data_IF_762062006635
#
_entry.id   IF_762062006635
#
_cell.length_a   1.000
_cell.length_b   1.000
_cell.length_c   1.000
_cell.angle_alpha   90.00
_cell.angle_beta   90.00
_cell.angle_gamma   90.00
#
_symmetry.space_group_name_H-M   'P 1'
#
loop_
_entity.id
_entity.type
_entity.pdbx_description
1 polymer ?
#
# COMPACT_ATOMS: atom_id res chain seq x y z
N UNK A 1 -33.21 -42.60 22.59
CA UNK A 1 -32.50 -41.62 21.63
C UNK A 1 -31.61 -40.24 21.98
N UNK A 2 -30.76 -40.50 21.91
CA UNK A 2 -29.59 -38.88 22.29
C UNK A 2 -30.22 -37.48 21.50
N UNK A 3 -30.70 -36.83 22.69
CA UNK A 3 -30.13 -35.69 22.29
C UNK A 3 -28.61 -34.85 21.97
N UNK A 4 -28.51 -34.20 21.13
CA UNK A 4 -27.07 -33.13 20.99
C UNK A 4 -27.57 -31.84 20.89
N UNK A 5 -27.38 -31.08 21.84
CA UNK A 5 -27.38 -30.04 22.44
C UNK A 5 -26.21 -29.35 21.38
N UNK A 6 -26.03 -28.49 20.19
CA UNK A 6 -24.62 -27.77 19.65
C UNK A 6 -24.32 -26.24 20.34
N UNK A 7 -24.16 -26.77 21.79
CA UNK A 7 -23.17 -25.28 22.14
C UNK A 7 -22.70 -24.33 21.25
N UNK A 8 -23.41 -23.23 21.13
CA UNK A 8 -22.70 -22.15 20.98
C UNK A 8 -21.82 -21.59 21.92
N UNK A 9 -20.14 -21.80 21.41
CA UNK A 9 -19.14 -21.26 22.25
C UNK A 9 -19.09 -19.44 21.84
N UNK A 10 -19.97 -19.33 22.69
CA UNK A 10 -19.04 -17.08 22.36
C UNK A 10 -17.94 -17.24 23.01
N UNK A 11 -16.87 -17.20 21.89
CA UNK A 11 -15.79 -16.63 22.57
C UNK A 11 -15.49 -15.16 22.57
N UNK A 12 -16.17 -14.87 23.68
CA UNK A 12 -15.88 -12.80 23.95
C UNK A 12 -13.72 -12.97 23.87
N UNK A 13 -13.10 -12.50 22.45
CA UNK A 13 -11.87 -12.24 22.37
C UNK A 13 -12.10 -10.55 22.75
N UNK A 14 -11.68 -10.01 23.72
CA UNK A 14 -11.39 -8.94 24.46
C UNK A 14 -10.17 -8.39 23.50
N UNK A 15 -10.06 -7.72 22.90
CA UNK A 15 -8.93 -6.57 22.46
C UNK A 15 -8.43 -5.51 23.29
N UNK A 16 -7.31 -6.00 24.54
CA UNK A 16 -6.72 -5.19 25.15
C UNK A 16 -5.02 -4.56 24.51
N UNK A 17 -4.82 -4.10 23.99
CA UNK A 17 -3.32 -3.84 23.44
C UNK A 17 -2.67 -2.00 24.35
N UNK A 18 -2.31 -2.54 25.72
CA UNK A 18 -1.89 -0.99 26.54
C UNK A 18 -0.38 -1.20 25.91
N UNK A 19 -0.20 0.26 25.39
CA UNK A 19 1.17 0.32 25.07
C UNK A 19 1.63 0.80 26.92
N UNK A 20 2.55 -0.19 27.50
CA UNK A 20 2.98 0.81 28.89
C UNK A 20 3.93 2.49 28.98
N UNK A 21 3.74 3.08 28.91
CA UNK A 21 4.54 4.37 29.20
C UNK A 21 4.83 4.18 30.41
N UNK A 22 6.19 3.64 30.59
CA UNK A 22 6.94 3.75 32.03
C UNK A 22 7.48 4.98 32.28
N UNK A 23 6.86 5.52 33.05
CA UNK A 23 7.46 7.34 33.43
C UNK A 23 8.47 7.41 34.21
N UNK A 24 9.96 7.45 33.81
CA UNK A 24 10.75 7.67 34.80
C UNK A 24 10.56 8.76 35.64
N UNK A 25 10.67 9.12 36.96
CA UNK A 25 10.51 10.15 37.76
C UNK A 25 12.20 10.63 37.93
N UNK A 26 12.32 11.68 37.78
CA UNK A 26 13.81 12.06 38.22
C UNK A 26 13.08 13.22 39.22
N UNK A 27 13.74 13.00 40.49
CA UNK A 27 13.85 13.61 40.89
C UNK A 27 14.99 14.84 41.63
N UNK A 28 14.60 15.77 41.23
CA UNK A 28 16.51 16.76 41.81
C UNK A 28 15.84 18.39 40.89
N UNK A 29 15.16 19.02 42.17
CA UNK A 29 15.19 20.29 42.65
C UNK A 29 16.58 21.24 42.03
N UNK A 30 16.10 22.86 41.34
CA UNK A 30 16.01 23.81 42.26
C UNK A 30 15.90 24.99 40.84
N UNK A 31 14.85 26.17 40.85
CA UNK A 31 15.54 27.45 40.50
C UNK A 31 15.40 28.19 38.97
N UNK A 32 14.29 28.99 39.32
CA UNK A 32 13.35 29.88 38.41
C UNK A 32 14.30 31.44 38.48
N UNK A 33 14.27 32.27 37.27
CA UNK A 33 13.50 32.11 36.22
C UNK A 33 13.37 32.63 34.81
N UNK A 34 12.40 32.66 34.10
CA UNK A 34 11.94 33.44 33.06
C UNK A 34 12.86 34.24 31.43
N UNK A 35 12.79 33.77 30.54
CA UNK A 35 12.37 34.73 29.95
C UNK A 35 10.86 33.63 28.74
N UNK A 36 10.34 34.62 28.21
CA UNK A 36 8.81 34.65 27.28
C UNK A 36 9.04 34.54 25.84
N UNK A 37 9.35 33.93 24.94
CA UNK A 37 9.53 34.32 23.78
C UNK A 37 8.31 32.94 22.41
N UNK A 38 7.61 33.23 21.94
CA UNK A 38 6.84 32.74 21.18
C UNK A 38 7.34 31.78 19.64
N UNK A 39 7.18 30.99 19.07
CA UNK A 39 7.41 30.74 18.05
C UNK A 39 8.27 29.83 17.32
N UNK A 40 7.56 28.42 16.96
CA UNK A 40 7.65 28.69 16.08
C UNK A 40 7.59 26.42 15.48
N UNK A 41 6.69 26.27 14.82
CA UNK A 41 6.70 24.85 14.84
C UNK A 41 7.64 24.50 13.55
N UNK A 42 8.45 23.72 14.29
CA UNK A 42 9.35 22.89 13.24
C UNK A 42 9.29 22.06 12.29
N UNK A 43 8.92 22.58 10.96
CA UNK A 43 9.39 21.88 9.63
C UNK A 43 10.46 20.79 9.67
N UNK A 44 10.43 19.50 9.56
CA UNK A 44 10.90 18.93 8.87
C UNK A 44 11.38 19.04 7.65
N UNK A 45 12.63 20.04 7.12
CA UNK A 45 12.94 19.67 5.78
C UNK A 45 13.42 18.64 5.78
N UNK A 46 13.09 17.79 4.60
CA UNK A 46 14.04 16.52 3.98
C UNK A 46 14.29 17.27 2.88
N UNK A 47 15.78 17.12 3.22
CA UNK A 47 17.07 17.81 2.36
C UNK A 47 17.12 16.41 0.91
N UNK A 48 17.04 16.70 -0.24
CA UNK A 48 17.01 15.62 -1.63
C UNK A 48 18.48 15.24 -1.26
N UNK A 49 18.76 14.38 -1.06
CA UNK A 49 20.12 14.02 -1.17
C UNK A 49 20.11 13.39 -2.51
N UNK A 50 20.41 14.46 -4.09
CA UNK A 50 21.30 13.40 -4.96
C UNK A 50 22.90 13.15 -4.74
N UNK A 51 22.64 11.93 -4.96
CA UNK A 51 23.36 10.66 -4.85
C UNK A 51 24.19 10.63 -6.72
N UNK A 52 24.87 11.57 -7.15
CA UNK A 52 25.91 11.39 -7.99
C UNK A 52 26.73 10.01 -7.89
N UNK A 53 27.09 9.09 -8.54
CA UNK A 53 27.90 8.25 -8.08
C UNK A 53 28.00 7.16 -9.50
N UNK A 54 29.16 7.04 -10.52
CA UNK A 54 28.96 5.55 -11.19
C UNK A 54 29.69 5.07 -10.44
N UNK A 55 28.69 3.49 -10.30
CA UNK A 55 29.62 2.43 -10.79
C UNK A 55 28.28 1.50 -10.92
N UNK A 56 28.72 0.41 -12.22
CA UNK A 56 27.38 -0.30 -12.90
C UNK A 56 26.81 -1.12 -11.76
N UNK A 57 26.15 -0.43 -10.92
CA UNK A 57 24.87 -1.27 -10.22
C UNK A 57 23.93 -1.52 -11.33
N UNK A 58 23.57 -2.98 -11.51
CA UNK A 58 22.41 -2.49 -12.52
C UNK A 58 21.20 -2.49 -11.57
N UNK A 59 20.46 -1.00 -12.11
CA UNK A 59 19.91 -0.11 -11.57
C UNK A 59 18.80 -1.64 -11.56
N UNK A 60 18.10 -1.68 -10.36
CA UNK A 60 16.66 -2.53 -10.05
C UNK A 60 15.65 -2.11 -10.80
N UNK A 61 15.62 -2.66 -12.15
CA UNK A 61 14.45 -1.68 -13.20
C UNK A 61 13.31 -2.26 -12.55
N UNK A 62 11.85 -1.85 -13.19
CA UNK A 62 10.49 -2.85 -12.78
C UNK A 62 10.37 -3.99 -13.67
N UNK A 63 10.98 -4.89 -13.50
CA UNK A 63 11.38 -6.19 -14.11
C UNK A 63 9.60 -6.69 -15.27
N UNK A 64 8.87 -6.63 -13.76
CA UNK A 64 7.19 -7.12 -14.15
C UNK A 64 6.60 -5.87 -14.83
N UNK A 65 6.56 -4.55 -14.86
CA UNK A 65 6.03 -3.68 -15.57
C UNK A 65 6.21 -4.01 -17.20
N UNK A 66 7.33 -4.83 -17.30
CA UNK A 66 8.22 -5.10 -18.80
C UNK A 66 7.82 -6.87 -19.22
N UNK A 67 6.78 -7.72 -18.67
CA UNK A 67 6.71 -9.01 -18.97
C UNK A 67 4.94 -8.80 -19.79
N UNK A 68 5.24 -9.82 -20.51
CA UNK A 68 4.69 -10.21 -21.86
C UNK A 68 3.94 -11.68 -21.49
N UNK A 69 2.74 -12.21 -21.80
CA UNK A 69 1.56 -10.97 -22.30
C UNK A 69 1.08 -10.07 -21.06
N UNK A 70 0.46 -8.60 -21.52
CA UNK A 70 0.19 -8.07 -20.75
C UNK A 70 -1.27 -8.80 -19.97
N UNK A 71 -1.54 -8.43 -18.78
CA UNK A 71 -2.57 -9.50 -17.80
C UNK A 71 -3.87 -9.28 -18.42
N UNK A 72 -4.00 -10.66 -18.52
CA UNK A 72 -5.79 -10.48 -19.01
C UNK A 72 -5.70 -10.45 -20.28
N UNK A 73 -4.76 -10.60 -21.13
CA UNK A 73 -4.72 -10.53 -22.40
C UNK A 73 -3.88 -11.21 -23.81
N UNK A 74 -3.32 -11.12 -24.86
CA UNK A 74 -2.47 -11.88 -25.38
C UNK A 74 -1.80 -10.51 -26.17
N UNK A 75 -1.89 -9.10 -25.35
CA UNK A 75 -0.61 -8.03 -25.85
C UNK A 75 0.73 -8.20 -25.71
N UNK A 76 1.31 -8.50 -26.45
CA UNK A 76 2.68 -8.24 -26.43
C UNK A 76 3.21 -6.93 -26.28
N UNK A 77 4.40 -6.68 -25.05
CA UNK A 77 5.06 -5.25 -24.83
C UNK A 77 6.14 -5.01 -25.94
N UNK A 78 6.26 -4.45 -26.62
CA UNK A 78 7.40 -3.90 -27.01
C UNK A 78 8.58 -4.24 -26.39
N UNK A 79 9.92 -4.63 -27.00
CA UNK A 79 11.05 -5.52 -25.61
C UNK A 79 11.71 -3.85 -25.18
N UNK A 80 12.18 -3.63 -23.95
CA UNK A 80 12.50 -2.51 -23.71
C UNK A 80 14.03 -3.03 -22.65
N UNK A 81 15.92 -2.50 -23.58
CA UNK A 81 16.70 -3.25 -22.98
C UNK A 81 16.77 -2.75 -21.82
N UNK A 82 17.62 -2.51 -21.02
CA UNK A 82 17.38 -2.67 -19.62
C UNK A 82 18.08 -1.09 -19.42
N UNK A 83 19.35 -0.40 -20.06
CA UNK A 83 19.90 0.90 -20.59
C UNK A 83 18.91 1.67 -21.10
N UNK A 84 18.16 1.14 -21.74
CA UNK A 84 16.93 2.20 -22.28
C UNK A 84 16.05 2.42 -21.32
N UNK A 85 15.57 1.82 -20.06
CA UNK A 85 14.58 2.05 -19.32
C UNK A 85 14.22 2.95 -18.64
N UNK A 86 15.52 4.06 -18.62
CA UNK A 86 15.01 5.24 -17.63
C UNK A 86 14.30 6.70 -19.26
N UNK A 87 13.61 7.47 -18.64
CA UNK A 87 13.25 8.55 -19.68
C UNK A 87 14.14 9.20 -19.98
N UNK A 88 15.32 9.51 -19.39
CA UNK A 88 16.25 10.28 -19.79
C UNK A 88 17.31 10.01 -20.72
N UNK A 89 17.31 8.60 -20.95
CA UNK A 89 18.03 8.26 -22.21
C UNK A 89 17.39 8.53 -23.54
N UNK A 90 17.83 9.31 -24.55
CA UNK A 90 16.80 9.49 -25.61
C UNK A 90 16.93 7.95 -26.13
N UNK A 91 15.57 7.72 -27.18
CA UNK A 91 15.18 6.54 -27.60
C UNK A 91 14.31 7.14 -28.70
N UNK A 92 14.71 7.50 -30.02
CA UNK A 92 13.43 8.04 -30.79
C UNK A 92 13.00 6.93 -31.65
N UNK A 93 13.30 5.85 -31.43
CA UNK A 93 12.74 4.42 -32.08
C UNK A 93 11.96 3.83 -31.62
N UNK A 94 11.72 4.14 -30.25
CA UNK A 94 11.16 3.59 -28.95
C UNK A 94 9.31 3.99 -29.91
N UNK A 95 8.68 2.60 -30.03
CA UNK A 95 7.23 2.84 -30.44
C UNK A 95 6.75 1.60 -29.85
N UNK A 96 6.42 1.93 -28.51
CA UNK A 96 5.20 1.11 -27.54
C UNK A 96 4.04 0.63 -28.51
N UNK A 97 3.76 -0.62 -27.83
CA UNK A 97 2.32 -1.11 -28.65
C UNK A 97 1.28 -0.33 -27.41
N UNK A 98 0.38 0.15 -28.11
CA UNK A 98 -0.98 0.67 -27.37
C UNK A 98 -1.66 -0.17 -27.00
N UNK A 99 -1.98 -0.05 -25.85
CA UNK A 99 -3.25 -0.79 -24.87
C UNK A 99 -3.87 -0.29 -24.18
N UNK A 100 -5.13 -0.52 -24.19
CA UNK A 100 -6.09 -0.53 -22.90
C UNK A 100 -7.07 -1.35 -23.24
N UNK A 101 -7.94 -2.00 -21.86
CA UNK A 101 -8.85 -3.09 -21.91
C UNK A 101 -10.28 -2.56 -22.53
N UNK A 102 -10.79 -3.76 -23.19
CA UNK A 102 -12.01 -3.24 -23.05
C UNK A 102 -13.11 -3.26 -22.28
N UNK A 103 -13.11 -3.10 -20.93
CA UNK A 103 -13.57 -3.05 -19.88
C UNK A 103 -13.21 -1.92 -18.95
N UNK A 104 -11.94 -1.07 -19.22
CA UNK A 104 -11.51 0.27 -19.10
C UNK A 104 -12.32 1.14 -20.63
N UNK A 105 -12.04 1.00 -21.55
CA UNK A 105 -12.79 1.76 -22.58
C UNK A 105 -14.48 1.46 -23.08
N UNK A 106 -14.66 0.99 -22.01
CA UNK A 106 -16.60 0.92 -21.71
C UNK A 106 -16.67 2.03 -20.61
N UNK A 107 -15.59 2.77 -20.42
CA UNK A 107 -16.05 3.98 -19.40
C UNK A 107 -17.01 3.46 -18.23
N UNK A 108 -16.35 2.84 -17.66
CA UNK A 108 -17.06 2.73 -15.71
C UNK A 108 -17.00 3.25 -14.96
N UNK A 109 -17.67 3.41 -14.38
CA UNK A 109 -17.75 4.80 -12.93
C UNK A 109 -16.32 4.77 -12.36
N UNK A 110 -15.03 4.39 -12.09
CA UNK A 110 -14.04 3.83 -11.52
C UNK A 110 -13.14 3.75 -12.59
N UNK A 111 -13.52 4.54 -14.17
CA UNK A 111 -12.34 4.63 -15.35
C UNK A 111 -12.46 6.37 -15.53
N UNK A 112 -11.18 6.52 -16.09
CA UNK A 112 -10.83 8.03 -16.78
C UNK A 112 -11.31 7.48 -18.04
N UNK A 113 -12.21 8.83 -18.77
CA UNK A 113 -11.81 9.23 -20.87
C UNK A 113 -10.95 8.69 -20.63
N UNK A 114 -11.18 8.70 -21.97
CA UNK A 114 -9.47 8.65 -23.06
C UNK A 114 -9.25 10.25 -23.01
N UNK A 115 -7.96 10.53 -23.63
CA UNK A 115 -7.18 11.56 -22.86
C UNK A 115 -7.72 12.67 -24.53
N UNK A 116 -7.99 12.26 -25.13
CA UNK A 116 -8.94 12.81 -26.80
C UNK A 116 -10.38 13.03 -26.54
N UNK A 117 -11.08 12.75 -25.50
CA UNK A 117 -12.18 13.32 -24.99
C UNK A 117 -12.12 14.85 -24.44
N UNK A 118 -12.86 15.67 -25.47
CA UNK A 118 -13.08 17.04 -25.36
C UNK A 118 -13.63 17.65 -24.00
N UNK A 119 -13.82 17.00 -23.27
CA UNK A 119 -14.74 17.66 -21.91
C UNK A 119 -13.89 16.53 -20.90
N UNK A 120 -12.45 16.02 -21.19
CA UNK A 120 -11.71 15.72 -19.92
C UNK A 120 -10.40 16.41 -19.94
N UNK A 121 -10.59 17.01 -19.39
CA UNK A 121 -8.95 18.12 -18.73
C UNK A 121 -8.83 17.14 -17.56
N UNK A 122 -8.05 16.13 -17.07
CA UNK A 122 -7.47 16.02 -15.43
C UNK A 122 -6.23 16.58 -15.53
N UNK A 123 -6.56 16.83 -14.09
CA UNK A 123 -5.50 17.72 -12.83
C UNK A 123 -4.30 17.12 -12.33
N UNK A 124 -3.29 16.41 -13.74
CA UNK A 124 -2.67 15.62 -12.62
C UNK A 124 -1.27 16.41 -12.31
N UNK A 125 -0.88 15.63 -10.89
CA UNK A 125 -0.47 15.88 -10.20
C UNK A 125 -1.22 16.87 -8.71
N UNK A 126 -2.14 16.72 -8.67
CA UNK A 126 -2.77 17.52 -7.67
C UNK A 126 -4.33 16.50 -7.17
N UNK A 127 -4.84 16.71 -6.52
CA UNK A 127 -6.41 16.35 -5.66
C UNK A 127 -7.46 16.68 -7.04
N UNK A 128 -7.99 15.86 -8.28
CA UNK A 128 -8.82 16.39 -9.28
C UNK A 128 -10.22 15.65 -8.58
N UNK A 129 -10.67 17.05 -7.85
CA UNK A 129 -12.28 16.58 -7.53
C UNK A 129 -12.22 15.26 -6.51
N UNK A 130 -12.80 14.04 -6.80
CA UNK A 130 -13.08 12.91 -6.09
C UNK A 130 -11.57 12.08 -6.70
N UNK A 131 -10.83 12.23 -7.64
CA UNK A 131 -9.47 11.42 -8.11
C UNK A 131 -8.66 12.66 -7.36
N UNK A 132 -7.92 11.11 -6.65
CA UNK A 132 -6.21 11.32 -6.47
C UNK A 132 -5.62 11.12 -7.17
N UNK A 133 -4.69 12.41 -7.80
CA UNK A 133 -3.84 12.09 -9.07
C UNK A 133 -2.63 12.65 -8.74
N UNK A 134 -2.18 12.80 -7.41
CA UNK A 134 -0.86 12.83 -7.27
C UNK A 134 0.03 11.99 -6.62
N UNK A 135 0.97 11.09 -7.11
CA UNK A 135 1.58 10.08 -6.50
C UNK A 135 2.61 10.55 -5.36
N UNK A 136 2.25 9.04 -5.06
CA UNK A 136 3.23 9.41 -3.29
C UNK A 136 4.86 9.51 -3.53
N UNK A 137 5.51 9.43 -4.56
CA UNK A 137 6.85 9.30 -5.12
C UNK A 137 7.18 10.63 -5.79
N UNK A 138 6.57 11.72 -5.34
CA UNK A 138 6.84 12.98 -6.11
C UNK A 138 5.88 13.30 -7.56
N UNK A 139 6.43 14.27 -7.97
CA UNK A 139 5.91 14.53 -9.38
C UNK A 139 6.41 13.73 -10.48
N UNK A 140 5.14 13.10 -11.65
CA UNK A 140 5.42 12.51 -12.75
C UNK A 140 5.42 13.35 -13.36
N UNK A 141 5.95 13.74 -15.08
CA UNK A 141 6.37 14.18 -15.72
C UNK A 141 4.99 13.53 -17.01
N UNK A 142 4.02 14.72 -17.64
CA UNK A 142 2.93 14.76 -18.32
C UNK A 142 3.74 15.30 -19.95
N UNK A 143 3.55 14.00 -21.03
CA UNK A 143 4.18 14.22 -22.56
C UNK A 143 2.64 14.15 -23.21
N UNK A 144 2.50 14.52 -24.24
CA UNK A 144 1.33 14.28 -25.44
C UNK A 144 0.12 14.17 -24.21
N UNK A 145 0.06 15.33 -23.19
CA UNK A 145 -1.05 15.42 -22.67
C UNK A 145 -1.50 13.89 -21.59
N UNK A 146 -0.47 13.55 -21.46
CA UNK A 146 -0.45 12.28 -20.93
C UNK A 146 0.51 11.95 -19.72
N UNK A 147 0.73 11.07 -18.30
CA UNK A 147 1.38 10.80 -17.60
C UNK A 147 2.49 10.06 -17.68
N UNK A 148 3.52 9.76 -17.69
CA UNK A 148 4.98 9.42 -17.60
C UNK A 148 4.99 8.62 -16.69
N UNK A 149 5.17 7.54 -17.00
CA UNK A 149 5.49 6.27 -15.44
C UNK A 149 6.66 6.68 -15.04
N UNK A 150 7.12 7.01 -13.76
CA UNK A 150 8.05 7.50 -13.07
C UNK A 150 9.59 6.60 -12.43
N UNK A 151 9.10 5.39 -13.04
CA UNK A 151 9.90 4.40 -13.32
C UNK A 151 10.01 3.95 -14.66
N UNK A 152 10.61 4.23 -15.25
CA UNK A 152 10.85 4.61 -16.89
C UNK A 152 9.51 3.69 -18.19
N UNK A 153 10.22 3.48 -18.97
CA UNK A 153 9.67 2.93 -20.23
C UNK A 153 9.19 1.21 -19.82
N UNK A 154 7.88 1.15 -20.25
CA UNK A 154 7.34 -0.58 -20.29
C UNK A 154 6.93 -1.20 -21.63
N UNK A 155 7.12 -0.59 -22.86
CA UNK A 155 6.95 -1.03 -23.83
C UNK A 155 5.61 -1.21 -24.51
N UNK A 156 4.48 -0.40 -23.50
CA UNK A 156 3.31 -0.52 -23.61
C UNK A 156 3.00 1.30 -23.16
N UNK A 157 1.79 1.27 -24.37
CA UNK A 157 1.20 2.76 -23.96
C UNK A 157 -0.30 2.59 -23.98
N UNK A 158 -1.29 3.21 -23.31
CA UNK A 158 -2.49 3.04 -22.68
C UNK A 158 -2.36 2.95 -21.20
N UNK A 159 -3.66 2.58 -21.02
CA UNK A 159 -3.50 2.22 -19.70
C UNK A 159 -3.77 0.66 -19.23
N UNK A 160 -4.01 -0.38 -20.49
CA UNK A 160 -4.04 -1.43 -20.10
C UNK A 160 -5.15 -1.91 -19.45
N UNK A 161 -5.11 -2.82 -18.00
CA UNK A 161 -6.56 -2.74 -17.20
C UNK A 161 -6.56 -1.79 -15.74
N UNK A 162 -6.02 -1.11 -15.95
CA UNK A 162 -5.99 0.17 -15.22
C UNK A 162 -6.77 1.29 -15.29
N UNK A 163 -7.85 1.81 -14.54
CA UNK A 163 -9.06 2.87 -15.01
C UNK A 163 -8.44 4.12 -14.94
N UNK A 164 -7.29 4.54 -13.73
CA UNK A 164 -7.12 6.20 -13.72
C UNK A 164 -5.61 6.27 -14.98
N UNK A 165 -5.45 7.51 -15.79
CA UNK A 165 -4.49 8.12 -16.09
C UNK A 165 -3.58 8.36 -14.85
N UNK A 166 -1.97 7.99 -14.94
CA UNK A 166 -1.48 8.27 -13.62
C UNK A 166 -1.10 7.02 -12.52
N UNK A 167 -1.26 7.95 -11.68
CA UNK A 167 -1.37 6.81 -10.35
C UNK A 167 -2.72 6.02 -10.21
N UNK A 168 -2.44 4.61 -9.44
CA UNK A 168 -3.92 3.67 -9.49
C UNK A 168 -3.77 3.26 -8.23
N UNK A 169 -4.23 4.41 -7.21
CA UNK A 169 -3.90 4.10 -5.58
C UNK A 169 -4.27 2.69 -5.16
N UNK A 170 -3.77 1.47 -4.39
CA UNK A 170 -4.49 0.76 -3.26
C UNK A 170 -3.80 1.44 -2.18
N UNK A 171 -4.24 0.25 -1.04
CA UNK A 171 -3.91 -0.02 0.14
C UNK A 171 -4.27 -1.12 0.51
N UNK A 172 -2.92 -2.02 1.55
CA UNK A 172 -2.36 -2.72 1.92
C UNK A 172 -2.68 -3.03 2.96
N UNK A 173 -3.41 -3.26 4.01
CA UNK A 173 -3.38 -3.39 5.69
C UNK A 173 -2.80 -4.57 6.39
N UNK A 174 -1.77 -4.39 7.15
CA UNK A 174 -0.97 -5.44 7.47
C UNK A 174 -1.24 -5.19 9.49
N UNK A 175 -2.44 -6.19 9.44
CA UNK A 175 -2.55 -6.46 10.76
C UNK A 175 -2.10 -7.23 11.53
N UNK A 176 -1.19 -7.16 12.22
CA UNK A 176 0.02 -8.26 12.64
C UNK A 176 -0.82 -8.39 14.63
N UNK A 177 0.07 -9.35 14.88
CA UNK A 177 -0.14 -9.72 16.56
C UNK A 177 0.95 -10.62 17.11
N UNK A 178 1.90 -10.67 18.02
CA UNK A 178 2.71 -11.88 18.98
C UNK A 178 1.94 -13.03 18.39
N UNK A 179 2.57 -14.10 18.10
CA UNK A 179 2.03 -15.30 18.39
C UNK A 179 2.17 -15.81 19.80
N UNK A 180 1.55 -16.62 20.46
CA UNK A 180 1.27 -16.77 21.81
C UNK A 180 1.47 -18.33 21.62
N UNK A 181 1.51 -18.75 22.59
CA UNK A 181 1.44 -20.13 23.63
C UNK A 181 -0.33 -20.59 24.24
N UNK A 182 -0.34 -21.54 24.40
CA UNK A 182 -1.60 -21.69 25.42
C UNK A 182 -1.90 -21.41 26.61
N UNK A 183 -0.63 -20.27 27.30
CA UNK A 183 -0.96 -19.99 28.57
C UNK A 183 -0.94 -18.46 28.45
N UNK A 184 -0.94 -17.86 26.64
CA UNK A 184 -1.04 -16.64 26.54
C UNK A 184 0.38 -15.55 26.47
N UNK A 185 1.53 -16.53 26.91
CA UNK A 185 3.07 -15.86 26.26
C UNK A 185 3.37 -15.77 25.13
N UNK A 186 4.16 -14.76 24.83
CA UNK A 186 4.90 -14.88 23.38
C UNK A 186 5.57 -15.95 23.33
N UNK A 187 6.02 -16.50 21.80
CA UNK A 187 6.32 -17.29 21.64
C UNK A 187 8.07 -17.15 21.02
N UNK A 188 9.07 -17.07 21.26
CA UNK A 188 10.20 -17.23 20.88
C UNK A 188 10.66 -17.86 19.96
N UNK A 189 11.89 -17.34 18.67
CA UNK A 189 12.21 -18.26 17.63
C UNK A 189 13.44 -19.06 18.56
N UNK A 190 13.65 -19.90 18.13
CA UNK A 190 14.86 -20.63 19.15
C UNK A 190 16.35 -20.39 18.76
N UNK A 191 16.43 -20.11 17.08
CA UNK A 191 17.45 -19.44 16.41
C UNK A 191 17.88 -17.96 16.31
N UNK A 192 17.24 -17.01 16.11
CA UNK A 192 16.65 -15.72 16.34
C UNK A 192 17.28 -15.36 17.58
N UNK A 193 16.14 -15.49 18.96
CA UNK A 193 16.34 -15.05 20.11
C UNK A 193 14.78 -14.14 19.87
N UNK A 194 14.30 -14.17 19.06
CA UNK A 194 13.18 -12.72 18.90
C UNK A 194 12.01 -13.89 19.05
N UNK A 195 10.96 -12.41 19.41
CA UNK A 195 9.63 -12.86 19.43
C UNK A 195 8.68 -13.16 18.16
N UNK A 196 8.19 -14.07 17.73
CA UNK A 196 7.62 -14.75 16.34
C UNK A 196 6.27 -13.72 16.29
N UNK A 197 6.28 -13.19 14.98
CA UNK A 197 5.29 -12.19 14.69
C UNK A 197 4.22 -13.01 13.92
N UNK A 198 2.89 -12.96 14.01
CA UNK A 198 1.85 -13.20 12.53
C UNK A 198 1.02 -12.08 11.95
N UNK A 199 0.86 -12.38 10.89
CA UNK A 199 0.25 -11.12 10.50
C UNK A 199 -1.12 -11.95 9.56
N UNK A 200 -2.45 -11.33 9.39
CA UNK A 200 -3.65 -11.57 8.76
C UNK A 200 -3.35 -11.84 6.83
N UNK A 201 -2.81 -12.70 6.39
CA UNK A 201 -2.96 -13.03 5.25
C UNK A 201 -4.44 -13.56 4.18
N UNK A 202 -4.44 -13.65 2.69
CA UNK A 202 -6.01 -13.92 2.57
C UNK A 202 -5.00 -14.84 1.28
N UNK A 203 -5.87 -15.97 0.85
CA UNK A 203 -5.25 -16.53 -0.39
C UNK A 203 -6.14 -16.40 -1.47
N UNK A 204 -5.99 -15.79 -2.18
CA UNK A 204 -6.49 -15.51 -3.18
C UNK A 204 -7.22 -16.60 -4.80
N UNK A 205 -8.69 -16.62 -4.77
CA UNK A 205 -8.80 -17.65 -5.47
C UNK A 205 -8.37 -17.85 -7.16
N UNK A 206 -7.95 -16.46 -7.22
CA UNK A 206 -7.59 -16.69 -8.92
C UNK A 206 -6.15 -16.95 -9.45
N UNK A 207 -5.42 -17.07 -8.33
CA UNK A 207 -3.89 -17.56 -8.74
C UNK A 207 -3.97 -18.44 -7.22
N UNK A 208 -4.22 -18.97 -6.32
CA UNK A 208 -3.89 -19.53 -5.33
C UNK A 208 -2.47 -18.75 -4.21
N UNK A 209 -2.53 -17.69 -4.70
CA UNK A 209 -1.43 -17.19 -3.90
C UNK A 209 -1.71 -16.18 -2.75
N UNK A 210 -0.71 -16.60 -1.76
CA UNK A 210 -1.16 -15.90 -0.78
C UNK A 210 -0.70 -14.10 -0.38
N UNK A 211 -1.41 -13.63 -0.17
CA UNK A 211 -1.78 -11.86 -0.28
C UNK A 211 -2.25 -11.41 1.14
N UNK A 212 -1.69 -9.80 1.11
CA UNK A 212 -2.01 -9.01 2.36
C UNK A 212 -3.81 -8.66 1.61
N UNK A 213 -4.57 -8.52 2.86
CA UNK A 213 -6.35 -8.17 2.47
C UNK A 213 -6.18 -6.94 2.34
N UNK A 214 -5.56 -6.27 0.65
CA UNK A 214 -6.03 -4.96 0.30
C UNK A 214 -6.28 -4.89 -1.09
N UNK A 215 -6.49 -3.50 -1.44
CA UNK A 215 -7.44 -3.65 -2.92
C UNK A 215 -7.42 -1.70 -3.19
N UNK A 216 -7.91 -1.14 -3.91
CA UNK A 216 -7.76 -0.48 -4.76
C UNK A 216 -8.63 0.84 -4.19
N UNK A 217 -8.47 1.95 -3.94
CA UNK A 217 -8.91 3.09 -3.38
C UNK A 217 -10.11 3.75 -4.06
N UNK A 218 -11.29 3.39 -3.53
CA UNK A 218 -12.49 3.94 -4.27
C UNK A 218 -12.43 5.36 -4.83
N UNK A 219 -13.14 6.08 -5.53
CA UNK A 219 -13.16 7.89 -5.97
C UNK A 219 -13.96 8.60 -4.67
N UNK A 220 -12.86 9.56 -4.24
CA UNK A 220 -13.21 10.29 -3.11
C UNK A 220 -12.83 9.50 -1.64
N UNK A 221 -12.65 8.40 -1.96
CA UNK A 221 -12.59 7.64 -0.69
C UNK A 221 -11.44 7.84 0.14
N UNK A 222 -11.36 8.15 1.87
CA UNK A 222 -10.01 8.44 2.27
C UNK A 222 -9.64 6.58 2.47
N UNK A 223 -7.83 6.84 2.72
CA UNK A 223 -7.07 6.09 2.91
C UNK A 223 -7.66 5.22 3.94
N UNK A 224 -7.48 5.87 4.98
CA UNK A 224 -7.72 4.95 6.42
C UNK A 224 -9.43 4.53 6.18
N UNK A 225 -10.17 5.23 5.53
CA UNK A 225 -11.94 4.21 5.45
C UNK A 225 -11.05 2.80 4.07
N UNK A 226 -10.57 3.28 3.65
CA UNK A 226 -10.13 1.94 2.55
C UNK A 226 -9.82 1.35 3.15
N UNK A 227 -8.63 1.37 4.25
CA UNK A 227 -7.83 0.70 4.85
C UNK A 227 -8.85 -0.32 5.54
N UNK A 228 -9.92 -0.15 6.19
CA UNK A 228 -11.06 -0.68 7.07
C UNK A 228 -11.71 -1.71 6.35
N UNK A 229 -12.14 -0.82 5.15
CA UNK A 229 -12.94 -1.52 4.52
C UNK A 229 -12.80 -2.93 3.67
N UNK A 230 -11.38 -2.97 2.78
CA UNK A 230 -10.48 -4.47 2.38
C UNK A 230 -10.26 -4.79 3.67
N UNK A 231 -9.85 -4.72 4.56
CA UNK A 231 -9.60 -5.47 5.98
C UNK A 231 -11.35 -6.43 6.20
N UNK A 232 -11.68 -5.33 6.41
CA UNK A 232 -13.49 -5.88 6.96
C UNK A 232 -13.87 -6.96 5.58
N UNK A 233 -13.82 -6.79 4.34
CA UNK A 233 -14.79 -7.63 3.29
C UNK A 233 -13.92 -8.93 3.28
N UNK A 234 -12.16 -8.66 2.89
CA UNK A 234 -11.63 -9.57 2.14
C UNK A 234 -11.19 -10.49 3.53
N UNK A 235 -10.77 -10.33 4.64
CA UNK A 235 -10.26 -10.71 5.84
C UNK A 235 -11.13 -11.13 6.91
N UNK A 236 -12.33 -10.85 7.01
CA UNK A 236 -12.92 -10.78 7.69
C UNK A 236 -14.72 -11.12 8.01
N UNK A 237 -14.78 -11.48 6.43
CA UNK A 237 -15.95 -11.27 5.31
C UNK A 237 -17.12 -10.12 5.84
N UNK A 238 -17.00 -9.20 5.97
CA UNK A 238 -18.22 -8.21 6.84
C UNK A 238 -19.15 -7.97 5.63
N UNK A 239 -19.40 -8.31 4.26
CA UNK A 239 -20.38 -8.42 2.93
C UNK A 239 -21.66 -9.46 3.73
N UNK A 240 -21.06 -10.81 4.48
CA UNK A 240 -21.87 -11.51 4.57
C UNK A 240 -22.25 -12.03 5.79
N UNK A 241 -21.80 -10.60 6.87
CA UNK A 241 -22.24 -10.98 8.29
C UNK A 241 -23.79 -9.89 8.57
N UNK A 242 -24.25 -10.28 9.82
CA UNK A 242 -25.45 -9.65 9.88
C UNK A 242 -25.61 -8.68 10.52
N UNK A 243 -26.37 -7.45 10.32
CA UNK A 243 -26.04 -5.71 10.92
C UNK A 243 -25.99 -6.11 12.05
N UNK A 244 -25.95 -6.74 13.20
CA UNK A 244 -25.37 -6.50 14.51
C UNK A 244 -23.85 -6.95 14.58
N UNK A 245 -23.43 -7.97 13.84
CA UNK A 245 -21.85 -8.04 13.99
C UNK A 245 -21.16 -7.13 13.50
N UNK A 246 -21.90 -6.90 12.34
CA UNK A 246 -21.01 -6.03 11.36
C UNK A 246 -20.92 -4.64 12.18
N UNK A 247 -21.34 -3.83 12.84
CA UNK A 247 -21.39 -3.27 14.52
C UNK A 247 -20.07 -3.58 15.24
N UNK A 248 -20.70 -5.14 15.71
CA UNK A 248 -19.63 -5.26 16.58
C UNK A 248 -17.83 -4.97 15.91
N UNK A 249 -17.80 -5.79 14.52
CA UNK A 249 -16.84 -5.90 13.82
C UNK A 249 -16.28 -4.47 13.64
N UNK A 250 -17.04 -3.16 13.38
CA UNK A 250 -16.43 -2.09 12.77
C UNK A 250 -16.29 -1.31 14.06
N UNK A 251 -16.63 -1.81 15.51
CA UNK A 251 -15.86 -0.75 16.57
C UNK A 251 -15.15 -1.62 16.50
N UNK A 252 -14.57 -2.43 16.69
CA UNK A 252 -12.95 -3.16 17.20
C UNK A 252 -12.39 -3.00 16.21
N UNK A 253 -12.83 -2.28 14.71
CA UNK A 253 -11.63 -2.26 14.01
C UNK A 253 -11.60 -0.90 14.25
N UNK A 254 -12.49 -0.32 14.42
CA UNK A 254 -12.52 1.39 14.95
C UNK A 254 -11.55 1.31 16.10
N UNK A 255 -11.23 0.70 17.09
CA UNK A 255 -10.58 1.08 18.17
C UNK A 255 -9.24 0.13 17.62
N UNK A 256 -9.15 -0.56 17.17
CA UNK A 256 -7.80 -1.39 16.52
C UNK A 256 -6.94 0.12 15.84
N UNK A 257 -7.42 0.16 14.70
CA UNK A 257 -7.15 1.44 13.76
C UNK A 257 -7.11 2.98 14.20
N UNK A 258 -7.43 3.07 15.41
CA UNK A 258 -7.26 4.96 16.22
C UNK A 258 -5.94 4.75 17.20
N UNK A 259 -5.89 3.40 16.75
CA UNK A 259 -3.95 3.41 17.50
C UNK A 259 -3.10 3.69 16.56
N UNK A 260 -1.81 4.29 17.20
CA UNK A 260 -0.70 4.52 16.23
C UNK A 260 -0.53 3.39 15.49
N UNK A 261 -0.19 3.52 14.14
CA UNK A 261 -0.10 2.84 13.20
C UNK A 261 1.33 3.75 12.20
N UNK A 262 2.12 2.70 11.47
CA UNK A 262 3.13 3.02 10.43
C UNK A 262 2.46 3.03 9.40
N UNK A 263 2.89 4.02 8.40
CA UNK A 263 2.09 4.00 6.96
C UNK A 263 3.25 4.63 6.00
N UNK A 264 3.28 3.39 4.90
CA UNK A 264 4.68 3.41 4.17
C UNK A 264 4.43 3.62 3.11
N UNK A 265 4.78 4.51 1.96
CA UNK A 265 4.45 4.41 0.42
C UNK A 265 4.95 3.72 -0.51
N UNK A 266 4.79 2.96 -1.86
CA UNK A 266 5.76 2.81 -2.38
C UNK A 266 4.81 2.92 -3.79
N UNK A 267 6.00 2.95 -4.36
CA UNK A 267 5.61 2.72 -6.28
C UNK A 267 5.80 1.09 -6.34
N UNK A 268 3.87 0.83 -6.79
CA UNK A 268 4.36 -0.75 -7.69
C UNK A 268 4.31 0.22 -9.31
N UNK A 269 5.14 -1.27 -9.95
CA UNK A 269 5.02 -1.47 -11.15
C UNK A 269 3.55 -1.73 -11.61
N UNK A 270 2.94 -0.97 -12.93
CA UNK A 270 2.25 -1.79 -13.21
C UNK A 270 2.04 -2.95 -13.55
N UNK A 271 1.37 -4.11 -12.63
CA UNK A 271 1.70 -5.34 -13.10
C UNK A 271 0.77 -5.27 -11.88
N UNK A 272 -0.57 -6.03 -12.29
CA UNK A 272 -1.79 -6.20 -11.08
C UNK A 272 -1.75 -6.90 -9.92
N UNK A 273 -1.27 -7.70 -9.27
CA UNK A 273 -0.55 -8.91 -8.70
C UNK A 273 0.02 -8.91 -7.04
N UNK A 274 -0.32 -7.96 -6.38
CA UNK A 274 0.17 -7.86 -4.99
C UNK A 274 0.53 -9.11 -4.31
N UNK A 275 1.58 -9.56 -4.59
CA UNK A 275 2.16 -11.15 -4.04
C UNK A 275 2.97 -11.34 -2.83
N UNK A 276 2.35 -12.00 -1.88
CA UNK A 276 3.91 -11.49 -0.19
C UNK A 276 5.18 -12.24 -1.23
N UNK A 277 5.55 -12.57 -1.95
CA UNK A 277 6.89 -12.65 -2.40
C UNK A 277 7.69 -11.50 -2.56
N UNK A 278 6.93 -10.49 -3.30
CA UNK A 278 7.63 -9.36 -3.74
C UNK A 278 7.54 -8.45 -2.57
N UNK A 279 6.45 -8.81 -1.21
CA UNK A 279 5.93 -7.93 -0.09
C UNK A 279 6.93 -8.32 0.96
N UNK A 280 7.56 -9.55 1.46
CA UNK A 280 9.03 -9.87 1.85
C UNK A 280 9.96 -8.86 2.11
N UNK A 281 10.19 -8.39 1.14
CA UNK A 281 11.32 -7.38 0.96
C UNK A 281 10.53 -5.99 1.73
N UNK A 282 9.41 -5.63 1.41
CA UNK A 282 8.65 -4.82 2.37
C UNK A 282 8.72 -4.82 3.81
N UNK A 283 8.35 -5.94 3.87
CA UNK A 283 8.37 -6.72 5.62
C UNK A 283 9.34 -6.52 6.19
N UNK A 284 10.54 -7.13 5.37
CA UNK A 284 11.73 -7.06 5.68
C UNK A 284 12.01 -5.58 6.69
N UNK A 285 12.13 -4.45 5.07
CA UNK A 285 12.39 -3.27 5.46
C UNK A 285 11.82 -2.30 6.47
N UNK A 286 10.49 -2.83 6.75
CA UNK A 286 9.40 -2.50 7.47
C UNK A 286 9.93 -2.55 9.46
N UNK A 287 10.31 -3.93 8.86
CA UNK A 287 10.83 -4.93 10.39
C UNK A 287 12.13 -4.65 11.12
N UNK A 288 12.72 -3.83 10.00
CA UNK A 288 14.26 -3.51 9.79
C UNK A 288 14.65 -2.26 10.22
N UNK A 289 13.71 -1.12 10.17
CA UNK A 289 14.39 0.31 9.98
C UNK A 289 13.07 0.74 10.84
N UNK A 290 11.65 0.11 11.08
CA UNK A 290 10.65 0.78 12.05
C UNK A 290 10.70 0.01 13.47
N UNK A 291 11.12 -0.86 13.44
CA UNK A 291 12.01 -1.57 15.48
C UNK A 291 13.54 -1.42 15.39
N UNK A 292 13.89 -0.49 14.59
CA UNK A 292 15.53 0.03 15.28
C UNK A 292 15.15 1.29 16.47
N UNK A 293 14.37 2.25 15.99
CA UNK A 293 14.03 3.19 16.81
C UNK A 293 12.97 3.54 18.25
N UNK A 294 12.98 2.65 18.32
CA UNK A 294 11.97 1.82 20.07
C UNK A 294 12.51 1.26 20.75
N UNK A 295 13.74 0.84 20.76
CA UNK A 295 14.50 -0.16 21.56
C UNK A 295 15.26 1.22 22.70
#
# INVERSE_FOLDING_TARGET
>A
MAGSVLGKALATVSFSVALASVSVMSLGCRSIPAYRNSLSSCWFHLNPIIMSGSNGAKQDSHNKARTSPYPGSKVERSQVPNEKVGWLVEWQEYNPVEYTAVSVLAGPKWADPQISESNFSPKFNEKDGHVERKSQNGLYEIENGRPRNPAGRTGLVGRGLLGRWGPNHAVDPIITRWKRDSSGNKITHPVSGKNILQFVAIQRKDCGEWAIPGGMVDPGEKISATLKREFGEEALNLLQKSSAEKREIEEQLQKLFSQEHLVTFFYLPPYKNRYIRDMLMILETLITHGWRQKL
#
